data_IF_939840348392
#
_entry.id   IF_939840348392
#
_cell.length_a   1.000
_cell.length_b   1.000
_cell.length_c   1.000
_cell.angle_alpha   90.00
_cell.angle_beta   90.00
_cell.angle_gamma   90.00
#
_symmetry.space_group_name_H-M   'P 1'
#
loop_
_entity.id
_entity.type
_entity.pdbx_description
1 polymer ?
#
# COMPACT_ATOMS: atom_id res chain seq x y z
N UNK A 1 -11.87 7.79 -17.60
CA UNK A 1 -11.56 7.74 -16.29
C UNK A 1 -10.02 8.10 -17.15
N UNK A 2 -9.50 8.50 -15.56
CA UNK A 2 -7.45 8.90 -15.21
C UNK A 2 -7.42 7.51 -14.92
N UNK A 3 -6.39 7.52 -15.76
CA UNK A 3 -5.29 6.16 -14.94
C UNK A 3 -4.46 6.38 -14.13
N UNK A 4 -4.30 7.67 -13.55
CA UNK A 4 -3.82 8.02 -12.33
C UNK A 4 -4.71 9.02 -11.32
N UNK A 5 -4.74 9.03 -10.19
CA UNK A 5 -5.38 9.80 -9.14
C UNK A 5 -4.94 10.26 -8.60
N UNK A 6 -4.98 11.80 -8.62
CA UNK A 6 -4.25 12.94 -7.69
C UNK A 6 -4.59 12.89 -6.12
N UNK A 7 -5.69 12.70 -6.41
CA UNK A 7 -6.15 12.50 -4.51
C UNK A 7 -6.40 11.00 -3.72
N UNK A 8 -6.33 10.87 -2.67
CA UNK A 8 -6.59 9.22 -2.06
C UNK A 8 -7.80 8.85 -1.77
N UNK A 9 -8.32 7.95 -2.80
CA UNK A 9 -9.56 7.58 -2.92
C UNK A 9 -10.09 6.65 -1.60
N UNK A 10 -11.01 7.59 -0.83
CA UNK A 10 -11.45 7.59 0.57
C UNK A 10 -12.64 6.24 0.09
N UNK A 11 -12.74 5.48 0.99
CA UNK A 11 -13.86 3.88 1.08
C UNK A 11 -14.03 3.36 0.12
N UNK A 12 -12.60 3.55 -0.88
CA UNK A 12 -12.38 2.80 -1.67
C UNK A 12 -10.97 1.62 -1.40
N UNK A 13 -11.13 0.60 -2.37
CA UNK A 13 -10.14 -0.84 -2.15
C UNK A 13 -8.86 0.11 -2.73
N UNK A 14 -7.59 -0.16 -1.89
CA UNK A 14 -6.53 0.22 -2.39
C UNK A 14 -5.19 -0.45 -2.27
N UNK A 15 -5.04 -1.10 -3.32
CA UNK A 15 -3.76 -2.35 -3.58
C UNK A 15 -2.63 -1.66 -3.37
N UNK A 16 -1.64 -2.04 -2.08
CA UNK A 16 -0.60 -1.69 -1.88
C UNK A 16 0.74 -2.59 -2.40
N UNK A 17 1.50 -2.70 -3.21
CA UNK A 17 2.72 -3.60 -3.14
C UNK A 17 3.53 -3.38 -1.49
N UNK A 18 3.58 -4.14 -0.90
CA UNK A 18 4.02 -4.21 0.50
C UNK A 18 4.88 -4.80 0.78
N UNK A 19 6.04 -3.96 0.73
CA UNK A 19 8.12 -4.70 1.34
C UNK A 19 7.84 -4.88 2.70
N UNK A 20 7.09 -4.20 3.41
CA UNK A 20 7.12 -4.01 5.22
C UNK A 20 8.25 -3.34 5.08
N UNK A 21 9.18 -2.27 4.53
CA UNK A 21 9.82 -0.68 4.52
C UNK A 21 9.27 -0.06 5.58
N UNK A 22 9.88 1.13 5.74
CA UNK A 22 9.47 2.18 6.41
C UNK A 22 8.05 3.08 5.59
N UNK A 23 8.86 2.83 4.29
CA UNK A 23 7.70 3.58 3.61
C UNK A 23 6.52 3.56 3.42
N UNK A 24 6.24 1.40 2.91
CA UNK A 24 5.28 1.28 2.38
C UNK A 24 3.94 0.93 4.08
N UNK A 25 5.15 0.62 4.76
CA UNK A 25 4.20 0.65 6.72
C UNK A 25 3.50 2.32 6.84
N UNK A 26 4.36 3.21 6.38
CA UNK A 26 3.88 4.30 6.61
C UNK A 26 2.26 4.61 6.04
N UNK A 27 2.75 4.58 4.45
CA UNK A 27 2.01 4.60 3.38
C UNK A 27 -0.06 3.66 4.00
N UNK A 28 0.24 2.25 4.31
CA UNK A 28 -0.45 1.81 4.38
C UNK A 28 -1.87 2.26 5.87
N UNK A 29 -0.69 2.67 6.98
CA UNK A 29 -1.31 3.71 7.90
C UNK A 29 -1.89 4.33 7.75
N UNK A 30 -0.91 5.28 6.80
CA UNK A 30 -2.04 6.51 6.52
C UNK A 30 -3.39 6.24 5.91
N UNK A 31 -3.15 5.76 4.88
CA UNK A 31 -4.60 5.73 4.24
C UNK A 31 -5.40 5.01 4.87
N UNK A 32 -5.24 3.84 5.41
CA UNK A 32 -5.95 3.31 6.70
C UNK A 32 -6.93 4.73 7.40
N UNK A 33 -6.04 5.12 8.00
CA UNK A 33 -6.51 6.61 9.12
C UNK A 33 -6.87 7.79 8.24
N UNK A 34 -6.65 8.10 7.11
CA UNK A 34 -7.43 8.59 6.37
C UNK A 34 -8.57 8.31 5.30
N UNK A 35 -9.08 7.22 5.62
CA UNK A 35 -10.49 6.57 5.42
C UNK A 35 -10.68 5.87 4.35
N UNK A 36 -9.08 5.51 3.14
CA UNK A 36 -9.28 3.94 2.23
C UNK A 36 -8.95 2.77 3.07
N UNK A 37 -9.60 1.67 2.11
CA UNK A 37 -9.83 0.39 2.55
C UNK A 37 -8.42 0.03 1.78
N UNK A 38 -7.15 -0.19 2.34
CA UNK A 38 -5.60 -0.71 2.09
C UNK A 38 -5.90 -2.16 1.98
N UNK A 39 -5.67 -2.88 0.84
CA UNK A 39 -4.76 -4.20 0.86
C UNK A 39 -3.59 -4.53 0.34
N UNK A 40 -2.86 -5.35 1.37
CA UNK A 40 -1.29 -5.06 1.01
C UNK A 40 -1.19 -6.98 0.36
N UNK A 41 0.03 -6.41 -0.26
CA UNK A 41 0.20 -7.62 -1.25
C UNK A 41 1.50 -7.61 -1.12
N UNK A 42 2.49 -8.66 -0.72
CA UNK A 42 3.48 -8.75 -0.28
C UNK A 42 4.09 -10.13 -1.42
N UNK A 43 5.13 -9.71 -2.39
CA UNK A 43 5.63 -10.83 -3.45
C UNK A 43 6.66 -11.43 -2.32
N UNK A 44 6.62 -12.89 -2.64
CA UNK A 44 8.09 -13.87 -2.15
C UNK A 44 8.89 -13.79 -3.36
N UNK A 45 9.90 -12.65 -3.30
CA UNK A 45 10.58 -12.44 -4.42
C UNK A 45 12.02 -13.68 -3.91
N UNK A 46 12.13 -13.92 -2.55
CA UNK A 46 13.49 -14.98 -2.35
C UNK A 46 14.23 -13.83 -1.78
N UNK A 47 14.13 -12.61 -1.18
CA UNK A 47 15.28 -11.39 -1.21
C UNK A 47 16.27 -11.89 -0.46
N UNK A 48 17.84 -12.09 -0.50
CA UNK A 48 18.71 -12.71 0.09
C UNK A 48 18.92 -12.37 1.39
N UNK A 49 18.13 -11.31 1.68
CA UNK A 49 18.41 -10.49 3.21
C UNK A 49 17.30 -10.66 3.30
N UNK A 50 16.02 -11.93 3.39
CA UNK A 50 15.19 -11.95 4.01
C UNK A 50 15.36 -13.44 5.03
N UNK A 51 15.51 -13.37 6.10
CA UNK A 51 15.96 -14.20 6.98
C UNK A 51 14.82 -14.90 7.88
#
# INVERSE_FOLDING_TARGET
>A
MANILQRLPVGEKVGIAFSGGLDTSAALHWMRAKGAIPYAYTANLGQPDES
#
